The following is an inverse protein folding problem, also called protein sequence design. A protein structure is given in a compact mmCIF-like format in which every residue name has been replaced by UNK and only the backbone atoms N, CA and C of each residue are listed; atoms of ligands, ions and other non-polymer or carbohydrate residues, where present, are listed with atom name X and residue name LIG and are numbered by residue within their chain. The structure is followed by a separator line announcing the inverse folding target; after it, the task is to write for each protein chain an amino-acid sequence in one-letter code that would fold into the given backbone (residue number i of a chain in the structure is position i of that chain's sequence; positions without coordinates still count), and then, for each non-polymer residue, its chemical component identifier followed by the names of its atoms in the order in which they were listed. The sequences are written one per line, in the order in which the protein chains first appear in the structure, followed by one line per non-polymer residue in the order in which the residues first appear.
data_IF_290164815058
#
_entry.id   IF_290164815058
#
_cell.length_a   1.000
_cell.length_b   1.000
_cell.length_c   1.000
_cell.angle_alpha   90.00
_cell.angle_beta   90.00
_cell.angle_gamma   90.00
#
_symmetry.space_group_name_H-M   'P 1'
#
loop_
_entity.id
_entity.type
_entity.pdbx_description
1 polymer ?
#
# COMPACT_ATOMS: atom_id res chain seq x y z
N UNK A 1 72.34 0.14 -9.76
CA UNK A 1 70.75 0.19 -10.05
C UNK A 1 70.02 -0.55 -9.61
N UNK A 2 69.85 -0.52 -8.19
CA UNK A 2 68.11 -0.80 -7.70
C UNK A 2 66.96 0.23 -6.83
N UNK A 3 65.89 -0.44 -7.01
CA UNK A 3 64.51 -0.12 -6.13
C UNK A 3 63.86 1.32 -6.92
N UNK A 4 62.85 1.16 -7.81
CA UNK A 4 61.51 1.95 -8.12
C UNK A 4 60.53 1.54 -6.95
N UNK A 5 60.48 2.69 -6.17
CA UNK A 5 59.50 3.20 -5.30
C UNK A 5 57.92 3.49 -5.60
N UNK A 6 57.60 2.48 -4.88
CA UNK A 6 56.06 2.66 -5.42
C UNK A 6 54.96 4.03 -4.62
N UNK A 7 54.64 4.68 -5.42
CA UNK A 7 53.75 5.24 -4.92
C UNK A 7 52.34 5.03 -4.72
N UNK A 8 51.50 4.62 -3.67
CA UNK A 8 50.19 4.60 -3.50
C UNK A 8 49.66 5.38 -3.61
N UNK A 9 48.77 5.97 -4.56
CA UNK A 9 47.70 6.77 -4.47
C UNK A 9 46.51 6.51 -3.76
N UNK A 10 46.40 6.90 -2.86
CA UNK A 10 45.18 6.82 -2.16
C UNK A 10 44.33 8.26 -2.45
N UNK A 11 43.35 7.35 -3.14
CA UNK A 11 42.30 8.62 -4.10
C UNK A 11 41.18 8.04 -3.24
N UNK A 12 40.94 9.07 -2.14
CA UNK A 12 39.27 8.86 -1.10
C UNK A 12 38.27 9.68 -2.11
N UNK A 13 37.69 9.01 -2.96
CA UNK A 13 36.44 9.25 -3.54
C UNK A 13 35.75 9.87 -2.41
N UNK A 14 35.37 10.96 -2.42
CA UNK A 14 34.27 11.71 -1.21
C UNK A 14 32.91 11.43 -2.11
N UNK A 15 32.09 10.67 -2.02
CA UNK A 15 30.91 10.98 -2.49
C UNK A 15 30.25 11.73 -1.65
N UNK A 16 29.78 13.09 -2.45
CA UNK A 16 28.91 13.76 -2.29
C UNK A 16 27.72 13.47 -2.01
N UNK A 17 27.17 13.28 -1.24
CA UNK A 17 25.96 13.06 -0.91
C UNK A 17 25.33 14.55 -1.08
N UNK A 18 23.78 14.25 -2.30
CA UNK A 18 23.01 14.98 -2.34
C UNK A 18 22.02 15.41 -1.01
N UNK A 19 22.53 16.70 -0.12
CA UNK A 19 21.90 16.97 0.55
C UNK A 19 21.19 18.26 0.52
N UNK A 20 19.91 17.79 0.10
CA UNK A 20 18.68 18.86 -0.10
C UNK A 20 17.43 18.30 -0.70
N UNK A 21 16.79 17.98 -0.39
CA UNK A 21 15.81 19.08 0.33
C UNK A 21 15.37 18.00 1.92
N UNK A 22 15.33 18.33 2.89
CA UNK A 22 14.50 17.81 4.46
C UNK A 22 13.37 18.92 4.40
N UNK A 23 12.37 19.53 3.47
CA UNK A 23 11.25 19.98 3.93
C UNK A 23 10.99 19.01 4.90
N UNK A 24 10.06 19.58 5.91
CA UNK A 24 8.94 18.55 6.57
C UNK A 24 7.98 18.12 6.12
N UNK A 25 8.06 17.09 5.10
CA UNK A 25 6.59 16.24 4.15
C UNK A 25 5.43 16.32 4.77
N UNK A 26 4.46 17.36 5.03
CA UNK A 26 3.35 17.83 5.72
C UNK A 26 2.14 16.70 4.67
N UNK A 27 1.99 15.80 5.14
CA UNK A 27 0.42 14.83 4.31
C UNK A 27 -0.45 16.12 4.40
N UNK A 28 -1.56 16.46 3.12
CA UNK A 28 -2.55 16.67 2.77
C UNK A 28 -3.66 16.03 4.22
N UNK A 29 -4.19 17.58 4.75
CA UNK A 29 -5.43 17.14 5.76
C UNK A 29 -6.41 16.61 5.06
N UNK A 30 -6.98 14.77 5.64
CA UNK A 30 -8.11 14.00 5.66
C UNK A 30 -9.13 14.19 6.90
N UNK A 31 -10.15 14.61 7.02
CA UNK A 31 -11.30 14.53 7.90
C UNK A 31 -11.99 13.39 8.06
N UNK A 32 -13.23 13.21 9.15
CA UNK A 32 -14.09 12.03 9.76
C UNK A 32 -14.79 11.95 8.86
N UNK A 33 -15.67 11.13 8.66
CA UNK A 33 -16.76 10.67 7.76
C UNK A 33 -17.24 9.72 8.75
N UNK A 34 -18.91 9.67 8.64
CA UNK A 34 -20.09 9.13 9.78
C UNK A 34 -20.75 8.23 9.21
N UNK A 35 -20.96 7.24 9.76
CA UNK A 35 -21.89 6.21 9.08
C UNK A 35 -21.48 5.39 7.85
N UNK A 36 -20.03 5.48 7.39
CA UNK A 36 -19.38 4.49 6.19
C UNK A 36 -19.31 3.22 6.46
N UNK A 37 -20.29 2.12 5.50
CA UNK A 37 -20.57 1.08 5.96
C UNK A 37 -19.51 0.09 4.84
N UNK A 38 -19.09 -0.91 5.56
CA UNK A 38 -18.19 -2.12 4.82
C UNK A 38 -18.87 -3.04 3.81
N UNK A 39 -18.45 -3.05 2.48
CA UNK A 39 -19.13 -3.53 1.31
C UNK A 39 -17.82 -5.15 1.10
N UNK A 40 -18.72 -6.22 1.74
CA UNK A 40 -17.36 -7.08 1.70
C UNK A 40 -17.94 -8.15 0.43
N UNK A 41 -16.13 -7.83 -0.33
CA UNK A 41 -16.11 -8.45 -1.95
C UNK A 41 -15.95 -10.20 -1.49
N UNK A 42 -15.22 -10.55 -0.61
CA UNK A 42 -14.73 -11.33 -0.11
C UNK A 42 -14.55 -11.78 1.38
N UNK A 43 -15.54 -12.68 1.92
CA UNK A 43 -15.56 -12.81 3.32
C UNK A 43 -14.33 -13.01 3.84
N UNK A 44 -14.37 -13.00 4.72
CA UNK A 44 -12.72 -13.06 6.04
C UNK A 44 -11.53 -12.71 4.91
N UNK A 45 -11.57 -11.80 3.85
CA UNK A 45 -10.37 -11.59 3.28
C UNK A 45 -10.55 -10.40 2.12
N UNK A 46 -11.27 -9.81 1.47
CA UNK A 46 -11.61 -8.55 0.80
C UNK A 46 -12.91 -7.41 1.50
N UNK A 47 -12.35 -6.12 1.79
CA UNK A 47 -13.45 -5.67 2.34
C UNK A 47 -13.07 -3.78 1.55
N UNK A 48 -14.45 -3.62 1.10
CA UNK A 48 -14.08 -2.25 0.26
C UNK A 48 -15.16 -1.03 1.89
N UNK A 49 -14.43 0.30 1.62
CA UNK A 49 -15.29 1.12 2.35
C UNK A 49 -15.29 2.40 1.71
N UNK A 50 -16.49 2.75 0.48
CA UNK A 50 -16.45 3.66 -0.25
C UNK A 50 -16.74 5.02 0.10
N UNK A 51 -16.62 5.79 -0.53
CA UNK A 51 -16.59 7.80 -0.23
C UNK A 51 -15.67 7.77 1.20
N UNK A 52 -14.84 7.02 1.47
CA UNK A 52 -14.22 7.26 2.43
C UNK A 52 -13.13 8.70 2.70
N UNK A 53 -12.36 9.17 1.13
CA UNK A 53 -12.15 10.57 1.02
C UNK A 53 -13.13 11.12 0.12
N UNK A 54 -13.17 12.40 0.55
CA UNK A 54 -13.66 12.91 -0.36
C UNK A 54 -13.22 13.80 -1.64
N UNK A 55 -13.48 13.85 -3.22
CA UNK A 55 -13.29 14.44 -4.18
C UNK A 55 -12.02 15.35 -3.67
N UNK A 56 -12.43 16.45 -3.14
CA UNK A 56 -11.15 17.53 -3.15
C UNK A 56 -10.02 16.79 -2.27
N UNK A 57 -10.41 15.72 -0.82
CA UNK A 57 -9.10 15.00 -0.65
C UNK A 57 -8.44 14.49 -1.29
N UNK A 58 -9.05 13.78 -2.52
CA UNK A 58 -8.62 12.74 -3.37
C UNK A 58 -7.41 13.86 -4.16
N UNK A 59 -7.98 15.05 -4.32
CA UNK A 59 -7.19 15.95 -5.72
C UNK A 59 -6.00 16.43 -4.25
N UNK A 60 -6.23 16.75 -3.49
CA UNK A 60 -5.05 17.29 -2.61
C UNK A 60 -3.92 16.13 -2.61
N UNK A 61 -4.08 14.85 -2.06
CA UNK A 61 -3.55 13.61 -2.39
C UNK A 61 -2.60 14.19 -3.32
N UNK A 62 -3.41 13.69 -4.69
CA UNK A 62 -2.91 13.62 -6.28
C UNK A 62 -2.25 14.97 -6.19
N UNK A 63 -1.86 15.92 -5.93
CA UNK A 63 -1.41 17.45 -6.10
C UNK A 63 -0.16 17.07 -4.78
N UNK A 64 -0.65 16.18 -3.98
CA UNK A 64 0.71 16.60 -2.84
C UNK A 64 2.03 15.09 -3.71
N UNK A 65 1.60 13.78 -3.74
CA UNK A 65 2.37 12.96 -4.22
C UNK A 65 2.68 13.52 -6.09
N UNK A 66 2.31 14.42 -6.96
CA UNK A 66 3.11 15.10 -7.94
C UNK A 66 4.12 15.79 -7.95
N UNK A 67 4.19 16.19 -6.43
CA UNK A 67 5.15 17.45 -6.16
C UNK A 67 6.27 16.53 -4.95
N UNK A 68 6.16 14.84 -5.00
CA UNK A 68 7.15 14.96 -4.18
C UNK A 68 8.24 13.83 -4.68
N UNK A 69 9.36 13.65 -4.69
CA UNK A 69 10.81 12.87 -5.89
C UNK A 69 9.83 11.43 -5.93
N UNK A 70 9.10 11.21 -6.76
CA UNK A 70 9.03 9.92 -7.14
C UNK A 70 10.26 9.21 -8.16
N UNK A 71 10.05 7.71 -7.55
CA UNK A 71 11.14 6.94 -8.33
C UNK A 71 10.79 5.93 -9.03
N UNK A 72 11.13 5.61 -10.40
CA UNK A 72 10.45 4.41 -10.77
C UNK A 72 11.00 3.24 -10.00
N UNK A 73 10.12 1.98 -10.47
CA UNK A 73 10.27 1.23 -9.66
C UNK A 73 11.23 0.28 -10.62
N UNK A 74 12.13 -0.32 -9.90
CA UNK A 74 13.91 -0.92 -10.66
C UNK A 74 13.33 -2.69 -11.42
N UNK A 75 14.28 -2.93 -11.93
CA UNK A 75 13.60 -3.98 -12.99
C UNK A 75 13.40 -5.02 -11.57
N UNK A 76 12.47 -6.31 -11.60
CA UNK A 76 11.70 -7.20 -10.91
C UNK A 76 13.63 -8.15 -10.76
N UNK A 77 13.75 -8.71 -9.40
CA UNK A 77 14.67 -9.70 -9.40
C UNK A 77 13.89 -11.28 -9.56
N UNK A 78 14.80 -12.57 -9.41
CA UNK A 78 14.11 -13.31 -9.98
C UNK A 78 13.63 -13.94 -8.43
N UNK A 79 12.32 -13.86 -8.93
CA UNK A 79 11.34 -14.94 -8.02
C UNK A 79 10.58 -13.07 -7.73
N UNK A 80 10.68 -12.14 -8.13
CA UNK A 80 10.03 -11.20 -7.49
C UNK A 80 8.58 -10.77 -8.79
N UNK A 81 7.87 -10.55 -8.62
CA UNK A 81 6.30 -10.18 -9.50
C UNK A 81 6.93 -8.99 -10.50
N UNK A 82 7.01 -9.11 -12.02
CA UNK A 82 6.40 -7.44 -12.35
C UNK A 82 6.16 -6.40 -12.25
N UNK A 83 7.00 -5.30 -11.71
CA UNK A 83 6.24 -4.34 -11.68
C UNK A 83 7.08 -2.67 -11.88
N UNK A 84 5.77 -2.37 -12.73
CA UNK A 84 6.35 -0.87 -13.52
C UNK A 84 5.29 0.01 -12.81
N UNK A 85 5.59 1.04 -12.30
CA UNK A 85 5.18 2.41 -11.15
C UNK A 85 6.32 2.82 -10.68
N UNK A 86 5.51 4.29 -10.62
CA UNK A 86 6.17 5.17 -9.91
C UNK A 86 5.97 5.52 -8.44
N UNK A 87 6.67 5.37 -7.34
CA UNK A 87 6.60 5.21 -6.10
C UNK A 87 7.34 6.28 -5.42
N UNK A 88 6.54 6.24 -3.96
CA UNK A 88 7.31 7.42 -2.67
C UNK A 88 6.91 6.87 -1.30
N UNK A 89 7.66 6.96 -0.78
CA UNK A 89 7.49 5.75 0.49
C UNK A 89 8.33 7.09 1.62
N UNK A 90 7.83 7.03 2.80
CA UNK A 90 8.40 7.79 3.79
C UNK A 90 7.47 7.35 5.41
N UNK A 91 8.69 7.59 6.42
CA UNK A 91 7.79 7.16 7.57
C UNK A 91 7.12 8.22 7.91
N UNK A 92 5.72 8.39 8.64
CA UNK A 92 4.86 9.40 8.83
C UNK A 92 3.92 9.20 10.27
N UNK A 93 4.32 8.72 11.47
CA UNK A 93 3.90 8.45 12.20
C UNK A 93 2.15 9.37 12.88
N UNK A 94 2.77 10.02 12.12
CA UNK A 94 1.09 11.42 12.32
C UNK A 94 -0.05 11.22 11.60
N UNK A 95 0.67 10.95 10.68
CA UNK A 95 -0.40 10.82 9.50
C UNK A 95 -0.68 9.32 9.41
N UNK A 96 0.23 8.40 9.93
CA UNK A 96 -0.65 6.65 10.10
C UNK A 96 -1.59 6.79 11.46
N UNK A 97 -1.25 7.44 12.32
CA UNK A 97 -2.11 7.55 13.57
C UNK A 97 -3.84 7.98 13.07
N UNK A 98 -3.72 9.08 12.29
CA UNK A 98 -4.54 10.08 11.83
C UNK A 98 -5.43 9.07 10.56
N UNK A 99 -4.93 8.25 9.96
CA UNK A 99 -5.61 7.54 8.73
C UNK A 99 -6.37 6.45 9.34
N UNK A 100 -5.51 5.96 10.66
CA UNK A 100 -6.20 5.06 11.80
C UNK A 100 -7.63 5.20 12.46
N UNK A 101 -7.41 6.55 13.19
CA UNK A 101 -8.40 7.20 13.38
C UNK A 101 -9.55 7.35 13.00
N UNK A 102 -9.50 7.83 11.95
CA UNK A 102 -10.45 7.76 10.75
C UNK A 102 -11.07 6.67 10.23
N UNK A 103 -10.56 5.48 10.19
CA UNK A 103 -10.94 3.73 9.34
C UNK A 103 -11.53 3.63 10.61
N UNK A 104 -10.90 3.43 11.90
CA UNK A 104 -10.99 2.50 12.95
C UNK A 104 -12.78 2.62 13.38
N UNK A 105 -13.55 3.92 13.23
CA UNK A 105 -15.16 3.86 13.49
C UNK A 105 -16.10 3.03 12.68
N UNK A 106 -15.35 2.53 10.82
CA UNK A 106 -16.27 2.06 9.94
C UNK A 106 -15.09 0.74 10.11
N UNK A 107 -14.58 0.20 10.44
CA UNK A 107 -13.78 -1.15 10.72
C UNK A 107 -14.54 -2.28 11.17
N UNK A 108 -14.57 -3.64 10.96
CA UNK A 108 -15.40 -4.59 11.16
C UNK A 108 -14.44 -5.15 12.53
N UNK A 109 -14.80 -6.05 12.91
CA UNK A 109 -13.78 -7.15 13.93
C UNK A 109 -13.18 -8.28 12.94
N UNK A 110 -12.34 -8.07 12.78
CA UNK A 110 -11.21 -8.99 12.08
C UNK A 110 -10.80 -10.51 12.88
N UNK A 111 -10.78 -11.75 11.50
CA UNK A 111 -10.78 -12.82 12.62
C UNK A 111 -8.80 -12.79 12.79
N UNK A 112 -8.89 -13.70 13.58
CA UNK A 112 -7.61 -13.88 13.84
C UNK A 112 -6.61 -14.47 12.95
N UNK A 113 -5.76 -14.36 12.54
CA UNK A 113 -4.52 -14.73 11.53
C UNK A 113 -4.48 -16.70 12.20
N UNK A 114 -4.66 -17.60 10.79
CA UNK A 114 -4.58 -18.94 11.06
C UNK A 114 -3.53 -20.04 11.75
N UNK A 115 -2.40 -18.80 11.93
CA UNK A 115 -0.96 -19.04 12.56
C UNK A 115 -1.73 -18.64 14.29
N UNK A 116 -2.55 -18.18 14.72
CA UNK A 116 -3.06 -17.73 15.69
C UNK A 116 -2.76 -18.91 16.56
N UNK A 117 -2.32 -18.82 17.73
CA UNK A 117 -2.77 -19.89 18.45
C UNK A 117 -3.72 -19.63 19.41
N UNK A 118 -3.89 -18.15 19.57
CA UNK A 118 -5.06 -18.30 20.53
C UNK A 118 -6.56 -18.04 19.95
N UNK A 119 -7.53 -18.74 20.18
CA UNK A 119 -8.71 -18.20 19.47
C UNK A 119 -9.36 -17.25 20.30
N UNK A 120 -9.94 -16.41 19.35
CA UNK A 120 -10.78 -15.04 19.76
C UNK A 120 -12.35 -16.00 20.60
N UNK A 121 -12.70 -15.18 22.13
CA UNK A 121 -13.85 -15.76 23.20
C UNK A 121 -15.25 -15.57 21.93
N UNK A 122 -16.22 -15.83 22.21
CA UNK A 122 -17.07 -15.40 21.82
C UNK A 122 -17.41 -14.07 21.79
N UNK A 123 -18.12 -13.40 20.83
CA UNK A 123 -18.44 -11.66 20.91
C UNK A 123 -16.97 -10.96 21.41
N UNK A 124 -15.58 -11.82 21.41
CA UNK A 124 -14.60 -10.24 22.05
C UNK A 124 -14.72 -10.01 20.09
N UNK A 125 -13.94 -8.56 19.88
CA UNK A 125 -14.02 -7.97 18.94
C UNK A 125 -12.20 -7.69 19.00
N UNK A 126 -12.10 -7.64 18.05
CA UNK A 126 -10.30 -7.76 17.49
C UNK A 126 -9.91 -6.56 16.56
N UNK A 127 -9.80 -5.11 17.01
CA UNK A 127 -9.64 -4.60 16.06
C UNK A 127 -8.18 -4.24 15.19
N UNK A 128 -7.39 -2.84 14.66
CA UNK A 128 -5.90 -3.21 14.90
C UNK A 128 -5.61 -2.15 15.67
N UNK A 129 -4.39 -2.57 16.17
CA UNK A 129 -3.92 -1.77 16.75
C UNK A 129 -3.43 -0.13 16.46
N UNK A 130 -2.75 -0.33 15.06
CA UNK A 130 -2.72 0.93 14.19
C UNK A 130 -3.07 1.21 12.85
N UNK A 131 -2.30 2.00 11.95
CA UNK A 131 -2.07 1.74 10.45
C UNK A 131 -0.14 1.69 10.60
N UNK A 132 0.33 1.34 9.81
CA UNK A 132 2.03 0.88 9.42
C UNK A 132 2.13 2.81 9.31
N UNK A 133 3.47 2.84 9.94
CA UNK A 133 4.18 3.62 9.70
C UNK A 133 4.79 4.29 8.61
N UNK A 134 5.37 3.44 7.60
CA UNK A 134 5.39 3.14 6.44
C UNK A 134 4.29 3.89 5.21
N UNK A 135 3.70 5.39 5.18
CA UNK A 135 2.89 5.52 4.10
C UNK A 135 3.67 5.51 2.95
N UNK A 136 3.34 4.62 1.88
CA UNK A 136 3.90 4.78 0.57
C UNK A 136 2.46 5.40 -0.37
N UNK A 137 3.01 5.87 -1.55
CA UNK A 137 1.98 6.31 -2.32
C UNK A 137 2.56 5.52 -3.75
N UNK A 138 1.69 5.57 -4.74
CA UNK A 138 1.59 5.12 -6.39
C UNK A 138 1.13 5.49 -7.55
N UNK A 139 1.57 6.03 -8.31
CA UNK A 139 1.42 6.38 -9.24
C UNK A 139 1.62 5.77 -10.48
N UNK A 140 0.76 5.02 -11.68
CA UNK A 140 0.72 4.12 -12.57
C UNK A 140 -0.25 5.12 -13.86
N UNK A 141 0.82 5.41 -14.98
CA UNK A 141 0.19 5.99 -16.18
C UNK A 141 0.20 4.23 -17.18
N UNK A 142 0.10 5.12 -18.27
CA UNK A 142 -0.66 4.00 -19.40
C UNK A 142 0.80 3.09 -19.43
N UNK A 143 0.27 1.55 -19.88
CA UNK A 143 1.14 0.44 -20.07
C UNK A 143 1.40 0.39 -18.64
N UNK A 144 1.66 0.92 -17.62
CA UNK A 144 2.25 0.62 -16.02
C UNK A 144 1.09 -0.54 -15.43
N UNK A 145 1.45 -1.22 -14.43
CA UNK A 145 0.84 -2.41 -14.17
C UNK A 145 1.92 -2.94 -12.82
N UNK A 146 1.11 -4.19 -11.65
CA UNK A 146 2.06 -4.98 -11.25
C UNK A 146 1.11 -6.17 -11.10
N UNK A 147 2.19 -7.11 -11.83
CA UNK A 147 1.96 -8.42 -12.33
C UNK A 147 1.41 -9.49 -10.98
N UNK A 148 1.50 -10.50 -11.41
CA UNK A 148 0.69 -11.26 -9.81
C UNK A 148 1.68 -11.15 -9.17
N UNK A 149 1.02 -10.93 -7.73
CA UNK A 149 2.28 -11.51 -6.20
C UNK A 149 1.13 -12.03 -5.38
N UNK A 150 2.05 -12.14 -3.67
CA UNK A 150 1.69 -11.89 -2.61
C UNK A 150 2.35 -10.66 -1.85
N UNK A 151 1.74 -10.31 -0.87
CA UNK A 151 2.33 -9.39 0.07
C UNK A 151 2.15 -10.30 1.09
N UNK A 152 3.72 -9.85 1.67
CA UNK A 152 4.42 -10.26 2.93
C UNK A 152 3.58 -9.85 4.18
N UNK A 153 3.28 -10.41 5.61
CA UNK A 153 3.72 -9.79 6.33
C UNK A 153 5.07 -8.76 7.14
N UNK A 154 4.88 -7.55 7.76
CA UNK A 154 5.93 -6.53 7.99
C UNK A 154 6.04 -6.15 9.51
N UNK A 155 7.25 -6.02 10.10
CA UNK A 155 6.83 -5.41 11.61
C UNK A 155 6.80 -3.61 11.48
N UNK A 156 6.14 -3.15 12.55
CA UNK A 156 6.57 -1.73 11.92
C UNK A 156 7.47 -1.18 12.94
N UNK A 157 8.66 -0.84 12.49
CA UNK A 157 9.36 -0.48 13.38
C UNK A 157 9.60 0.56 14.73
N UNK A 158 8.32 1.97 14.22
CA UNK A 158 7.97 2.52 15.52
C UNK A 158 7.19 1.72 16.63
N UNK A 159 6.17 0.70 16.34
CA UNK A 159 4.86 0.23 17.19
C UNK A 159 5.32 -0.95 17.68
N UNK A 160 6.10 -1.79 17.00
CA UNK A 160 6.53 -3.13 16.92
C UNK A 160 5.45 -4.26 15.98
N UNK A 161 4.43 -3.58 16.37
CA UNK A 161 3.10 -4.09 15.82
C UNK A 161 3.38 -4.78 14.40
N UNK A 162 2.62 -6.20 14.03
CA UNK A 162 2.78 -6.84 12.48
C UNK A 162 1.45 -6.60 11.56
N UNK A 163 1.64 -6.17 10.76
CA UNK A 163 0.74 -5.95 9.75
C UNK A 163 0.14 -7.51 9.22
N UNK A 164 -1.42 -7.26 8.94
CA UNK A 164 -2.11 -8.25 8.35
C UNK A 164 -3.25 -8.63 7.42
N UNK A 165 -3.17 -7.17 6.98
CA UNK A 165 -4.50 -6.42 6.23
C UNK A 165 -3.65 -5.01 5.34
N UNK A 166 -3.98 -5.22 4.15
CA UNK A 166 -3.35 -4.10 3.33
C UNK A 166 -4.60 -3.16 3.30
N UNK A 167 -4.08 -1.74 3.36
CA UNK A 167 -4.84 -0.63 3.28
C UNK A 167 -4.35 -0.57 1.70
N UNK A 168 -5.47 -0.02 0.61
CA UNK A 168 -5.25 0.71 -0.08
C UNK A 168 -6.28 1.80 -0.25
N UNK A 169 -5.96 3.03 -0.57
CA UNK A 169 -6.62 4.21 -1.04
C UNK A 169 -6.74 4.86 -1.92
N UNK A 170 -7.93 4.57 -3.10
CA UNK A 170 -8.12 4.76 -4.27
C UNK A 170 -7.97 6.42 -4.39
N UNK A 171 -6.91 6.88 -4.88
CA UNK A 171 -6.70 8.93 -5.04
C UNK A 171 -7.73 8.83 -6.47
N UNK A 172 -7.40 7.92 -7.61
CA UNK A 172 -8.29 8.19 -8.99
C UNK A 172 -8.80 6.79 -8.94
N UNK A 173 -9.76 7.29 -9.66
CA UNK A 173 -10.79 5.88 -10.66
C UNK A 173 -11.33 5.99 -12.32
N UNK A 174 -12.21 5.32 -11.95
CA UNK A 174 -13.18 4.96 -13.29
C UNK A 174 -13.77 6.64 -13.43
N UNK A 175 -13.83 7.56 -12.55
CA UNK A 175 -14.46 8.83 -12.20
C UNK A 175 -13.79 9.53 -12.84
N UNK A 176 -12.16 9.21 -12.54
CA UNK A 176 -11.21 10.31 -13.08
C UNK A 176 -10.51 9.84 -14.71
N UNK A 177 -11.41 8.66 -15.46
CA UNK A 177 -10.97 8.54 -16.89
C UNK A 177 -10.21 7.35 -16.63
N UNK A 178 -9.72 6.96 -15.64
CA UNK A 178 -8.45 5.72 -15.35
C UNK A 178 -9.37 4.53 -15.90
N UNK A 179 -8.70 3.53 -17.20
CA UNK A 179 -9.46 2.35 -18.07
C UNK A 179 -8.38 1.64 -17.79
N UNK A 180 -9.06 0.43 -16.83
CA UNK A 180 -7.90 -1.11 -16.04
C UNK A 180 -7.61 -0.39 -15.16
N UNK A 181 -6.21 -1.06 -14.74
CA UNK A 181 -5.81 -0.74 -13.36
C UNK A 181 -6.92 -1.00 -11.83
N UNK A 182 -7.27 -1.93 -12.40
CA UNK A 182 -8.42 -2.50 -10.96
C UNK A 182 -7.24 -3.36 -10.31
N UNK A 183 -7.71 -3.76 -8.68
CA UNK A 183 -6.89 -4.82 -8.35
C UNK A 183 -7.42 -6.17 -8.66
N UNK A 184 -6.69 -6.84 -8.91
CA UNK A 184 -7.91 -8.14 -9.10
C UNK A 184 -7.08 -9.52 -8.39
N UNK A 185 -7.95 -10.04 -7.82
CA UNK A 185 -7.86 -11.30 -6.94
C UNK A 185 -8.24 -12.62 -7.35
N UNK A 186 -6.89 -13.94 -7.48
CA UNK A 186 -7.33 -14.99 -7.48
C UNK A 186 -7.44 -16.09 -6.61
N UNK A 187 -9.03 -16.57 -7.15
CA UNK A 187 -9.26 -17.46 -5.73
C UNK A 187 -9.40 -18.74 -6.53
N UNK A 188 -8.39 -19.60 -5.87
CA UNK A 188 -8.13 -20.72 -6.70
C UNK A 188 -8.72 -22.20 -5.55
N UNK A 189 -9.51 -22.77 -6.32
CA UNK A 189 -10.18 -23.72 -5.32
C UNK A 189 -10.48 -25.24 -5.99
N UNK A 190 -9.47 -26.05 -5.27
CA UNK A 190 -9.48 -27.32 -5.44
C UNK A 190 -10.63 -27.99 -6.76
N UNK A 191 -10.23 -28.17 -7.82
CA UNK A 191 -11.17 -29.11 -8.71
C UNK A 191 -12.50 -28.12 -9.04
N UNK A 192 -12.37 -26.81 -9.23
CA UNK A 192 -13.27 -25.56 -9.99
C UNK A 192 -12.01 -24.90 -10.49
N UNK A 193 -12.91 -24.12 -11.67
CA UNK A 193 -12.01 -23.01 -12.25
C UNK A 193 -11.52 -21.94 -11.63
N UNK A 194 -10.67 -21.51 -11.68
CA UNK A 194 -9.73 -20.46 -11.55
C UNK A 194 -10.85 -19.29 -11.17
N UNK A 195 -11.36 -18.49 -10.18
CA UNK A 195 -12.39 -17.26 -10.28
C UNK A 195 -11.55 -15.95 -9.97
N UNK A 196 -11.31 -15.07 -10.72
CA UNK A 196 -11.04 -13.73 -10.53
C UNK A 196 -12.13 -12.71 -10.02
N UNK A 197 -12.03 -12.06 -8.84
CA UNK A 197 -12.75 -11.40 -8.06
C UNK A 197 -11.68 -9.83 -8.68
N UNK A 198 -12.90 -8.60 -8.94
CA UNK A 198 -12.53 -7.84 -9.08
C UNK A 198 -12.84 -6.47 -8.01
N UNK A 199 -12.12 -5.76 -8.04
CA UNK A 199 -11.81 -4.39 -7.07
C UNK A 199 -12.35 -3.67 -7.48
N UNK A 200 -13.42 -2.87 -7.57
CA UNK A 200 -13.56 -2.01 -8.39
C UNK A 200 -12.66 -0.19 -8.21
N UNK A 201 -12.34 -0.01 -8.84
CA UNK A 201 -11.54 1.28 -8.93
C UNK A 201 -12.22 2.79 -8.85
N UNK A 202 -12.85 3.13 -7.48
CA UNK A 202 -14.31 3.93 -7.35
C UNK A 202 -13.40 4.82 -6.87
N UNK A 203 -12.76 6.44 -6.94
CA UNK A 203 -12.03 7.25 -6.34
C UNK A 203 -13.03 7.37 -4.72
N UNK A 204 -11.98 7.60 -4.27
CA UNK A 204 -12.46 7.64 -2.47
C UNK A 204 -12.40 6.38 -1.72
N UNK A 205 -12.30 5.30 -1.80
CA UNK A 205 -12.77 3.78 -2.14
C UNK A 205 -11.18 2.90 -0.86
N UNK A 206 -11.71 2.66 0.19
CA UNK A 206 -10.83 2.12 0.59
C UNK A 206 -10.97 0.79 0.51
N UNK A 207 -9.56 -0.51 -0.07
CA UNK A 207 -9.61 -1.33 -0.33
C UNK A 207 -8.89 -2.12 0.73
N UNK A 208 -9.60 -3.17 1.55
CA UNK A 208 -8.56 -3.74 2.93
C UNK A 208 -8.62 -5.25 1.93
N UNK A 209 -7.45 -5.55 2.00
CA UNK A 209 -6.87 -7.52 1.44
C UNK A 209 -6.18 -7.82 2.62
N UNK A 210 -6.61 -9.24 3.00
CA UNK A 210 -5.70 -9.91 3.59
C UNK A 210 -4.27 -9.91 3.02
N UNK A 211 -3.32 -10.19 3.80
CA UNK A 211 -1.96 -10.53 3.38
C UNK A 211 -0.52 -11.68 3.87
N UNK A 212 0.11 -12.18 4.02
CA UNK A 212 0.74 -12.63 4.74
C UNK A 212 0.25 -14.21 4.44
N UNK A 213 0.26 -15.30 5.34
CA UNK A 213 -0.16 -16.62 4.68
C UNK A 213 -1.36 -16.53 4.39
N UNK A 214 -2.04 -15.57 4.42
CA UNK A 214 -3.69 -15.55 3.89
C UNK A 214 -3.60 -15.01 3.06
N UNK A 215 -2.59 -14.44 2.10
CA UNK A 215 -2.65 -13.20 1.07
C UNK A 215 -3.32 -14.47 -0.15
N UNK A 216 -4.37 -14.15 -1.01
CA UNK A 216 -4.88 -14.15 -2.02
C UNK A 216 -3.80 -13.84 -3.08
N UNK A 217 -3.47 -14.61 -4.12
CA UNK A 217 -2.68 -14.30 -5.29
C UNK A 217 -3.20 -13.12 -5.99
N UNK A 218 -2.86 -11.68 -6.17
CA UNK A 218 -3.14 -10.58 -6.72
C UNK A 218 -2.25 -9.60 -7.61
N UNK A 219 -3.16 -9.21 -8.32
CA UNK A 219 -2.63 -7.96 -9.44
C UNK A 219 -3.03 -6.90 -9.19
N UNK A 220 -2.17 -5.62 -9.74
CA UNK A 220 -2.33 -4.10 -10.30
C UNK A 220 -2.36 -4.46 -11.49
N UNK A 221 -3.81 -4.11 -11.95
CA UNK A 221 -3.91 -4.65 -13.83
C UNK A 221 -3.04 -3.60 -14.71
N UNK A 222 -3.58 -3.70 -15.90
CA UNK A 222 -2.43 -2.67 -16.75
C UNK A 222 -3.37 -1.86 -16.67
N UNK A 223 -3.08 -0.26 -16.31
CA UNK A 223 -3.52 1.03 -16.78
C UNK A 223 -3.55 1.08 -18.59
N UNK A 224 -4.61 1.07 -18.75
CA UNK A 224 -4.47 1.39 -20.47
C UNK A 224 -5.08 2.63 -20.46
N UNK A 225 -5.48 3.63 -20.00
CA UNK A 225 -5.74 5.08 -20.24
C UNK A 225 -5.92 5.71 -18.55
N UNK A 226 -5.83 7.02 -18.88
CA UNK A 226 -5.74 7.56 -17.45
C UNK A 226 -4.10 7.61 -16.11
N UNK A 227 -4.46 8.14 -15.60
CA UNK A 227 -3.22 7.57 -14.57
C UNK A 227 -4.15 7.49 -12.78
N UNK A 228 -3.16 6.55 -12.48
CA UNK A 228 -3.75 5.65 -11.60
C UNK A 228 -3.14 5.73 -10.27
N UNK A 229 -3.63 6.63 -9.22
CA UNK A 229 -3.10 7.03 -7.81
C UNK A 229 -3.31 6.36 -6.85
N UNK A 230 -2.45 5.85 -5.85
CA UNK A 230 -2.79 4.91 -4.59
C UNK A 230 -2.21 5.27 -3.46
N UNK A 231 -3.01 5.59 -2.25
CA UNK A 231 -2.26 5.83 -1.33
C UNK A 231 -1.91 4.14 -0.39
N UNK A 232 -1.10 4.06 0.37
CA UNK A 232 -0.99 2.52 0.82
C UNK A 232 -0.71 2.78 2.02
N UNK A 233 -0.63 2.35 2.68
CA UNK A 233 -0.40 1.64 4.83
C UNK A 233 -0.91 0.58 4.68
N UNK A 234 -0.83 -0.08 5.89
CA UNK A 234 -1.28 -1.64 6.41
C UNK A 234 -2.15 -1.48 8.31
N UNK A 235 -3.17 -2.54 7.65
CA UNK A 235 -3.31 -2.44 9.30
C UNK A 235 -2.51 -3.42 10.48
N UNK A 236 -2.38 -2.38 11.19
CA UNK A 236 -1.10 -2.98 12.15
C UNK A 236 -2.06 -3.93 13.97
N UNK A 237 -1.45 -5.47 13.80
CA UNK A 237 -2.04 -5.81 15.16
C UNK A 237 -0.75 -6.50 16.11
N UNK A 238 -0.94 -6.76 17.43
CA UNK A 238 -0.49 -7.56 18.16
C UNK A 238 -0.06 -8.56 18.50
#
# INVERSE_FOLDING_TARGET
MPKKSKVSNNTSQSSKSASAVSSDLTFPDISQKEGLECRVLLEDQIILIDEFLSVEECKRLVQFINNVPLELTPPKKKGEAERVNFRFSVTSVSFAQRLHSLLLPHLPSFPPPTTARRRLHPGEKRAPHSCNSNIRMYKYTPSQYFGPHYDDSVRDPETGAKSEWTVLVYLTGIEDGVKGGETLFYKDERGKPRETLVAPLTRGTVLLHRHGNECLLHEGSLVRDGTKYILRSDLMFM
#
